data_IF_131915807259
#
_entry.id   IF_131915807259
#
_cell.length_a   1.000
_cell.length_b   1.000
_cell.length_c   1.000
_cell.angle_alpha   90.00
_cell.angle_beta   90.00
_cell.angle_gamma   90.00
#
_symmetry.space_group_name_H-M   'P 1'
#
loop_
_entity.id
_entity.type
_entity.pdbx_description
1 polymer ?
#
# COMPACT_ATOMS: atom_id res chain seq x y z
N UNK A 1 -26.32 -74.68 -31.24
CA UNK A 1 -26.31 -74.24 -32.77
C UNK A 1 -25.69 -72.89 -33.22
N UNK A 2 -24.72 -72.53 -33.08
CA UNK A 2 -24.57 -71.31 -33.01
C UNK A 2 -23.93 -71.01 -34.62
N UNK A 3 -24.41 -70.33 -35.39
CA UNK A 3 -23.51 -70.07 -37.29
C UNK A 3 -22.85 -68.71 -37.15
N UNK A 4 -21.22 -68.78 -38.04
CA UNK A 4 -20.51 -67.85 -37.42
C UNK A 4 -20.72 -66.45 -38.27
N UNK A 5 -20.76 -65.44 -38.06
CA UNK A 5 -20.31 -63.98 -38.76
C UNK A 5 -18.89 -64.04 -39.40
N UNK A 6 -19.38 -63.41 -40.28
CA UNK A 6 -17.60 -62.45 -41.52
C UNK A 6 -17.35 -61.56 -40.85
N UNK A 7 -15.85 -61.47 -41.09
CA UNK A 7 -15.19 -60.13 -40.80
C UNK A 7 -15.30 -59.04 -41.91
N UNK A 8 -15.54 -58.20 -41.74
CA UNK A 8 -14.99 -57.40 -43.46
C UNK A 8 -14.02 -55.73 -42.79
N UNK A 9 -12.95 -55.81 -43.84
CA UNK A 9 -12.05 -54.35 -43.18
C UNK A 9 -12.30 -53.42 -43.14
N UNK A 10 -12.62 -52.59 -41.92
CA UNK A 10 -12.34 -50.61 -42.29
C UNK A 10 -10.71 -50.22 -42.76
N UNK A 11 -11.23 -49.05 -43.39
CA UNK A 11 -10.07 -48.62 -44.55
C UNK A 11 -9.87 -48.02 -43.34
N UNK A 12 -8.41 -47.35 -43.19
CA UNK A 12 -8.15 -45.88 -42.07
C UNK A 12 -7.92 -44.77 -43.04
N UNK A 13 -8.58 -43.68 -42.42
CA UNK A 13 -8.54 -42.34 -42.93
C UNK A 13 -7.10 -41.57 -42.12
N UNK A 14 -6.75 -41.22 -42.72
CA UNK A 14 -5.35 -40.33 -42.44
C UNK A 14 -5.94 -38.89 -42.04
N UNK A 15 -5.73 -37.99 -40.65
CA UNK A 15 -6.17 -36.99 -40.81
C UNK A 15 -5.01 -36.32 -40.44
N UNK A 16 -4.98 -35.48 -41.72
CA UNK A 16 -3.52 -34.47 -41.82
C UNK A 16 -4.17 -32.74 -40.39
N UNK A 17 -3.46 -33.22 -39.44
CA UNK A 17 -3.47 -32.33 -38.90
C UNK A 17 -2.47 -30.80 -39.41
N UNK A 18 -3.71 -30.08 -39.25
CA UNK A 18 -2.96 -28.45 -39.54
C UNK A 18 -2.70 -28.08 -38.70
N UNK A 19 -1.06 -27.77 -38.79
CA UNK A 19 -0.51 -26.96 -37.38
C UNK A 19 -0.91 -25.22 -37.42
N UNK A 20 -1.59 -25.09 -35.94
CA UNK A 20 -1.92 -23.95 -35.91
C UNK A 20 -1.23 -22.40 -36.09
N UNK A 21 -0.90 -21.71 -37.02
CA UNK A 21 -0.03 -20.60 -36.97
C UNK A 21 -0.30 -19.89 -35.75
N UNK A 22 0.95 -19.97 -34.76
CA UNK A 22 1.26 -19.63 -33.86
C UNK A 22 1.09 -17.97 -34.00
N UNK A 23 0.10 -17.27 -34.02
CA UNK A 23 -0.15 -15.39 -34.11
C UNK A 23 1.25 -15.27 -32.91
N UNK A 24 1.98 -14.46 -33.49
CA UNK A 24 3.17 -13.69 -32.39
C UNK A 24 2.01 -12.71 -32.14
N UNK A 25 1.68 -12.52 -30.37
CA UNK A 25 1.25 -11.64 -30.16
C UNK A 25 2.49 -10.90 -29.90
N UNK A 26 2.49 -9.04 -30.14
CA UNK A 26 3.28 -8.89 -29.59
C UNK A 26 3.95 -8.67 -28.02
N UNK A 27 4.62 -9.02 -27.86
CA UNK A 27 5.41 -9.35 -26.51
C UNK A 27 5.20 -8.32 -25.83
N UNK A 28 4.10 -8.39 -24.92
CA UNK A 28 3.23 -6.89 -24.02
C UNK A 28 4.61 -6.65 -23.23
N UNK A 29 4.90 -6.04 -23.15
CA UNK A 29 6.98 -5.48 -22.23
C UNK A 29 5.88 -5.36 -20.78
N UNK A 30 6.67 -6.37 -20.39
CA UNK A 30 6.43 -6.62 -18.82
C UNK A 30 7.24 -5.23 -17.87
N UNK A 31 5.71 -5.41 -16.87
CA UNK A 31 6.28 -4.20 -15.96
C UNK A 31 7.89 -4.33 -15.14
N UNK A 32 9.03 -3.55 -15.10
CA UNK A 32 9.82 -3.67 -14.40
C UNK A 32 9.80 -3.28 -12.84
N UNK A 33 10.35 -4.18 -11.79
CA UNK A 33 9.97 -3.41 -10.81
C UNK A 33 11.62 -3.70 -10.20
N UNK A 34 12.55 -3.03 -10.60
CA UNK A 34 13.99 -2.54 -10.38
C UNK A 34 13.84 -1.42 -9.58
N UNK A 35 14.35 -0.84 -8.44
CA UNK A 35 14.28 0.13 -7.87
C UNK A 35 15.47 1.06 -8.27
N UNK A 36 16.18 0.41 -8.85
CA UNK A 36 17.75 1.64 -9.46
C UNK A 36 17.51 1.56 -10.94
N UNK A 37 16.55 1.86 -11.99
CA UNK A 37 16.27 2.09 -13.14
C UNK A 37 16.32 3.57 -13.71
N UNK A 38 16.09 5.04 -12.56
CA UNK A 38 16.06 5.74 -13.12
C UNK A 38 17.16 6.35 -13.55
N UNK A 39 17.61 7.18 -14.45
CA UNK A 39 18.22 7.78 -14.87
C UNK A 39 18.56 9.11 -14.93
N UNK A 40 19.99 9.63 -14.40
CA UNK A 40 20.25 11.39 -14.85
C UNK A 40 20.38 11.79 -15.90
N UNK A 41 19.80 12.88 -16.11
CA UNK A 41 19.66 13.37 -17.78
C UNK A 41 20.49 14.37 -17.79
N UNK A 42 20.63 15.48 -17.00
CA UNK A 42 21.58 16.67 -16.47
C UNK A 42 22.06 16.25 -15.55
N UNK A 43 23.22 17.36 -15.25
CA UNK A 43 24.12 17.36 -13.81
C UNK A 43 22.21 17.19 -13.08
N UNK A 44 23.61 16.33 -11.89
CA UNK A 44 22.32 16.78 -10.37
C UNK A 44 23.21 17.73 -9.94
N UNK A 45 22.66 18.58 -9.27
CA UNK A 45 22.31 20.29 -8.60
C UNK A 45 21.98 20.22 -7.30
N UNK A 46 23.14 20.50 -6.53
CA UNK A 46 22.49 20.52 -5.05
C UNK A 46 21.29 21.88 -4.44
N UNK A 47 21.62 23.02 -5.49
CA UNK A 47 20.80 23.64 -4.99
C UNK A 47 19.29 24.63 -6.14
N UNK A 48 19.38 23.71 -7.27
CA UNK A 48 18.13 23.74 -7.96
C UNK A 48 17.56 22.17 -8.62
N UNK A 49 16.24 22.47 -8.86
CA UNK A 49 15.52 21.64 -9.61
C UNK A 49 16.63 20.91 -10.90
N UNK A 50 16.32 19.30 -11.10
CA UNK A 50 17.35 18.52 -12.04
C UNK A 50 16.47 17.31 -12.85
N UNK A 51 16.54 17.32 -13.87
CA UNK A 51 15.70 16.25 -14.35
C UNK A 51 16.07 14.79 -14.57
N UNK A 52 15.66 13.71 -13.98
CA UNK A 52 15.67 12.77 -14.04
C UNK A 52 14.90 11.55 -15.17
N UNK A 53 14.85 10.50 -15.83
CA UNK A 53 14.20 10.00 -16.60
C UNK A 53 13.49 8.38 -16.04
N UNK A 54 12.59 8.57 -15.60
CA UNK A 54 12.08 6.82 -15.23
C UNK A 54 11.97 5.80 -16.46
N UNK A 55 12.64 4.89 -16.05
CA UNK A 55 12.68 3.35 -17.03
C UNK A 55 11.57 3.83 -17.49
N UNK A 56 11.21 3.51 -19.16
CA UNK A 56 10.37 3.07 -20.34
C UNK A 56 8.80 2.10 -19.66
N UNK A 57 9.77 1.18 -18.54
CA UNK A 57 8.43 0.13 -18.33
C UNK A 57 8.33 0.33 -16.82
N UNK A 58 8.11 1.79 -16.45
CA UNK A 58 7.90 1.78 -14.99
C UNK A 58 6.57 2.49 -14.56
N UNK A 59 5.94 2.44 -15.95
CA UNK A 59 4.42 2.03 -16.08
C UNK A 59 3.58 1.43 -17.14
N UNK A 60 2.49 0.88 -16.78
CA UNK A 60 1.62 0.63 -18.07
C UNK A 60 0.06 1.01 -17.87
N UNK A 61 -0.32 1.43 -19.04
CA UNK A 61 -1.28 2.17 -18.75
C UNK A 61 -2.54 1.42 -19.37
N UNK A 62 -3.91 1.72 -18.89
CA UNK A 62 -5.07 1.07 -19.10
C UNK A 62 -6.20 2.37 -19.78
N UNK A 63 -6.79 2.80 -20.66
CA UNK A 63 -7.80 3.31 -21.13
C UNK A 63 -7.20 4.51 -20.47
N UNK A 64 -5.96 5.20 -20.27
CA UNK A 64 -5.38 6.21 -20.29
C UNK A 64 -4.00 7.10 -20.90
N UNK A 65 -3.65 7.76 -20.47
CA UNK A 65 -2.27 8.70 -21.19
C UNK A 65 -1.32 8.04 -20.10
N UNK A 66 -0.24 7.48 -20.10
CA UNK A 66 0.69 7.51 -19.20
C UNK A 66 1.39 8.80 -18.86
N UNK A 67 2.10 8.38 -17.27
CA UNK A 67 2.65 9.76 -16.61
C UNK A 67 4.17 10.08 -17.50
N UNK A 68 4.34 11.30 -17.13
CA UNK A 68 5.17 12.19 -17.87
C UNK A 68 6.78 10.93 -17.10
N UNK A 69 7.83 10.36 -18.12
CA UNK A 69 8.80 9.83 -17.68
C UNK A 69 9.56 10.52 -17.01
N UNK A 70 10.26 11.58 -17.82
CA UNK A 70 10.98 12.72 -17.74
C UNK A 70 10.40 13.74 -16.10
N UNK A 71 11.00 13.83 -15.36
CA UNK A 71 10.55 14.23 -13.83
C UNK A 71 11.67 15.05 -13.42
N UNK A 72 10.98 16.16 -12.66
CA UNK A 72 12.01 17.00 -11.95
C UNK A 72 11.81 16.78 -10.84
N UNK A 73 13.30 16.70 -9.98
CA UNK A 73 13.00 16.50 -9.22
C UNK A 73 14.54 17.12 -7.99
N UNK A 74 13.92 17.25 -6.61
CA UNK A 74 15.59 18.64 -5.61
C UNK A 74 16.20 17.20 -5.25
N UNK A 75 17.30 17.88 -4.83
CA UNK A 75 18.12 17.11 -3.52
C UNK A 75 17.01 16.71 -2.77
N UNK A 76 16.99 17.68 -2.09
CA UNK A 76 16.26 18.00 -0.81
C UNK A 76 15.18 16.98 -0.65
N UNK A 77 14.45 16.87 -2.07
CA UNK A 77 13.21 16.03 -1.87
C UNK A 77 13.40 14.58 -1.69
N UNK A 78 14.79 14.04 -2.66
CA UNK A 78 15.31 12.90 -2.53
C UNK A 78 16.05 12.44 -1.22
N UNK A 79 16.28 13.35 -0.30
CA UNK A 79 17.42 13.16 0.54
C UNK A 79 16.48 13.14 1.40
N UNK A 80 14.99 14.09 1.60
CA UNK A 80 13.66 13.69 2.61
C UNK A 80 13.11 12.50 2.21
N UNK A 81 12.69 11.52 1.34
CA UNK A 81 11.97 10.64 0.96
C UNK A 81 12.96 9.44 1.25
N UNK A 82 14.28 9.49 1.19
CA UNK A 82 15.11 8.44 1.71
C UNK A 82 15.48 8.27 3.07
N UNK A 83 14.68 9.50 4.15
CA UNK A 83 14.99 9.60 5.32
C UNK A 83 13.65 8.93 6.38
N UNK A 84 12.65 9.53 5.21
CA UNK A 84 11.12 8.73 5.03
C UNK A 84 10.99 7.76 5.21
N UNK A 85 11.79 6.61 4.24
CA UNK A 85 11.59 5.73 4.31
C UNK A 85 12.18 4.82 5.17
N UNK A 86 13.91 4.85 5.49
CA UNK A 86 14.26 5.06 6.20
C UNK A 86 13.85 4.83 7.99
N UNK A 87 13.21 5.66 8.50
CA UNK A 87 12.33 6.12 9.22
C UNK A 87 11.44 4.83 9.83
N UNK A 88 10.79 4.99 9.06
CA UNK A 88 9.40 3.74 8.44
C UNK A 88 10.26 2.48 9.03
N UNK A 89 11.17 2.33 7.76
CA UNK A 89 11.43 0.81 8.21
C UNK A 89 12.05 0.77 9.54
N UNK A 90 12.81 1.55 10.20
CA UNK A 90 13.14 1.26 11.47
C UNK A 90 12.03 1.57 12.66
N UNK A 91 10.82 1.92 12.48
CA UNK A 91 9.72 1.81 13.06
C UNK A 91 9.48 0.54 13.24
N UNK A 92 9.18 0.20 11.82
CA UNK A 92 8.45 -1.28 11.81
C UNK A 92 9.67 -2.64 11.82
N UNK A 93 10.71 -2.25 12.13
CA UNK A 93 11.83 -3.01 12.82
C UNK A 93 11.70 -3.28 14.48
N UNK A 94 11.36 -2.26 15.20
CA UNK A 94 10.91 -1.78 16.44
C UNK A 94 9.60 -2.46 16.92
N UNK A 95 8.88 -2.19 15.79
CA UNK A 95 7.24 -3.08 16.09
C UNK A 95 7.64 -4.62 16.15
N UNK A 96 8.16 -5.16 15.12
CA UNK A 96 8.62 -6.59 14.91
C UNK A 96 9.32 -6.99 16.13
N UNK A 97 10.57 -6.24 16.57
CA UNK A 97 10.76 -6.70 18.18
C UNK A 97 10.40 -7.09 19.27
N UNK A 98 9.40 -5.60 19.53
CA UNK A 98 8.19 -5.29 20.50
C UNK A 98 7.31 -6.25 20.64
N UNK A 99 6.85 -7.42 20.00
CA UNK A 99 5.76 -8.08 19.67
C UNK A 99 6.77 -9.49 19.85
N UNK A 100 7.81 -9.58 18.84
CA UNK A 100 8.29 -10.88 19.64
C UNK A 100 8.80 -11.00 21.28
N UNK A 101 8.66 -9.52 21.71
CA UNK A 101 9.28 -9.44 23.18
C UNK A 101 7.61 -9.59 24.00
N UNK A 102 6.43 -9.97 23.68
CA UNK A 102 5.60 -10.35 24.05
C UNK A 102 4.92 -9.04 24.46
N UNK A 103 5.22 -7.46 23.86
CA UNK A 103 5.16 -6.20 24.63
C UNK A 103 3.60 -5.95 23.46
N UNK A 104 3.72 -6.18 22.28
CA UNK A 104 2.64 -6.19 20.75
C UNK A 104 1.97 -7.34 21.49
N UNK A 105 0.76 -7.76 20.92
CA UNK A 105 -0.10 -8.80 21.33
C UNK A 105 -1.11 -8.49 19.79
N UNK A 106 -1.96 -9.67 19.65
CA UNK A 106 -2.47 -9.92 18.64
C UNK A 106 -2.08 -9.90 17.23
N UNK A 107 -2.80 -8.38 16.19
CA UNK A 107 -2.28 -8.09 15.04
C UNK A 107 -1.29 -7.15 15.12
N UNK A 108 -0.27 -7.68 14.11
CA UNK A 108 0.85 -6.59 13.74
C UNK A 108 1.10 -6.94 12.10
N UNK A 109 0.84 -6.26 11.42
CA UNK A 109 0.92 -6.06 10.17
C UNK A 109 2.17 -5.74 9.75
N UNK A 110 3.55 -5.51 9.38
CA UNK A 110 4.34 -4.51 8.92
C UNK A 110 4.67 -4.65 7.96
N UNK A 111 4.87 -3.50 7.12
CA UNK A 111 4.76 -3.06 6.06
C UNK A 111 6.38 -2.34 5.14
N UNK A 112 7.32 -3.73 5.81
CA UNK A 112 9.01 -3.96 5.46
C UNK A 112 8.74 -4.22 4.19
N UNK A 113 9.47 -3.21 3.62
CA UNK A 113 9.68 -4.13 1.70
C UNK A 113 9.04 -3.18 1.13
N UNK A 114 7.55 -2.52 0.93
CA UNK A 114 7.02 -1.43 1.20
C UNK A 114 6.86 -0.04 1.07
N UNK A 115 8.40 0.47 1.96
CA UNK A 115 8.18 2.14 2.04
C UNK A 115 7.83 3.38 0.89
N UNK A 116 8.10 2.71 -0.30
CA UNK A 116 8.09 3.65 -1.74
C UNK A 116 6.54 4.05 -1.77
N UNK A 117 5.51 2.84 -1.08
CA UNK A 117 4.09 3.21 -1.22
C UNK A 117 3.91 4.28 -0.45
N UNK A 118 4.36 3.91 0.51
CA UNK A 118 3.47 4.92 1.70
C UNK A 118 4.88 6.60 1.77
N UNK A 119 5.51 5.97 1.46
CA UNK A 119 6.41 7.79 1.44
C UNK A 119 5.71 8.68 -0.18
N UNK A 120 6.04 7.06 -1.50
CA UNK A 120 5.86 8.39 -2.76
C UNK A 120 3.90 8.91 -2.66
N UNK A 121 3.40 7.81 -1.84
CA UNK A 121 1.79 8.59 -1.41
C UNK A 121 2.04 9.97 -0.92
N UNK A 122 2.64 10.02 0.19
CA UNK A 122 2.77 11.26 1.09
C UNK A 122 3.63 12.91 0.23
N UNK A 123 4.33 12.28 -0.65
CA UNK A 123 5.36 13.29 -1.52
C UNK A 123 4.57 13.89 -2.88
N UNK A 124 3.86 12.80 -3.05
CA UNK A 124 3.04 13.19 -4.09
C UNK A 124 0.87 13.71 -4.41
N UNK A 125 1.25 13.45 -2.68
CA UNK A 125 -0.48 13.95 -2.02
C UNK A 125 -0.79 15.52 -1.25
N UNK A 126 -1.61 16.37 -1.72
CA UNK A 126 -1.42 17.27 -0.27
C UNK A 126 -1.62 16.83 0.99
N UNK A 127 -1.68 17.57 1.97
CA UNK A 127 -1.94 16.92 3.27
C UNK A 127 -3.14 17.09 3.48
N UNK A 128 -3.80 17.85 2.86
CA UNK A 128 -5.30 17.80 3.46
C UNK A 128 -6.32 16.43 2.16
N UNK A 129 -5.25 15.75 1.08
CA UNK A 129 -5.93 14.71 0.44
C UNK A 129 -6.43 13.73 1.77
N UNK A 130 -7.21 12.85 1.34
CA UNK A 130 -7.69 11.86 2.21
C UNK A 130 -7.00 10.12 1.46
N UNK A 131 -6.49 9.77 2.84
CA UNK A 131 -5.87 8.14 2.45
C UNK A 131 -6.74 7.02 3.40
N UNK A 132 -7.46 6.23 2.63
CA UNK A 132 -8.12 4.61 3.96
C UNK A 132 -7.27 3.96 3.26
N UNK A 133 -6.96 2.88 4.06
CA UNK A 133 -6.36 1.55 3.84
C UNK A 133 -6.96 0.13 4.52
N UNK A 134 -6.36 -0.60 4.35
CA UNK A 134 -6.55 -1.89 5.22
C UNK A 134 -5.63 -2.14 6.94
N UNK A 135 -5.36 -3.14 7.44
CA UNK A 135 -4.49 -2.84 8.45
C UNK A 135 -3.34 -2.81 8.54
N UNK A 136 -2.83 -2.74 7.42
CA UNK A 136 -1.25 -2.76 7.28
C UNK A 136 -0.90 -1.52 7.30
N UNK A 137 -1.05 -0.35 8.33
CA UNK A 137 -1.31 0.71 7.99
C UNK A 137 -0.28 1.96 8.99
N UNK A 138 0.85 1.68 9.29
CA UNK A 138 1.62 2.25 11.08
C UNK A 138 2.25 2.97 9.35
N UNK A 139 2.61 3.06 8.69
CA UNK A 139 3.49 4.23 7.71
C UNK A 139 2.55 5.59 7.39
N UNK A 140 1.38 4.98 7.08
CA UNK A 140 -0.03 6.30 6.63
C UNK A 140 0.05 6.83 7.82
N UNK A 141 -0.06 6.22 8.95
CA UNK A 141 -0.51 6.74 10.05
C UNK A 141 0.27 7.94 10.60
N UNK A 142 1.79 7.66 10.35
CA UNK A 142 2.74 8.93 10.99
C UNK A 142 2.99 9.31 10.11
N UNK A 143 2.97 9.16 8.58
CA UNK A 143 3.06 10.19 7.14
C UNK A 143 2.16 11.31 7.23
N UNK A 144 0.45 10.49 8.03
CA UNK A 144 -0.71 11.73 7.73
C UNK A 144 -0.80 12.46 8.96
N UNK A 145 0.07 12.75 9.16
CA UNK A 145 0.00 14.07 10.50
C UNK A 145 0.08 13.06 12.25
N UNK A 146 -0.05 11.46 12.14
CA UNK A 146 0.66 10.80 13.46
C UNK A 146 2.09 11.31 14.10
N UNK A 147 2.72 10.37 14.59
CA UNK A 147 3.80 10.32 15.11
C UNK A 147 4.37 8.57 15.39
N UNK A 148 5.95 8.70 15.51
CA UNK A 148 5.77 6.96 15.90
C UNK A 148 6.48 6.76 17.06
N UNK A 149 6.09 7.87 18.29
CA UNK A 149 5.83 7.19 19.66
C UNK A 149 4.35 6.89 19.50
N UNK A 150 2.93 7.56 19.03
CA UNK A 150 1.42 7.53 19.13
C UNK A 150 1.32 5.99 18.78
N UNK A 151 1.99 5.61 17.42
CA UNK A 151 1.83 4.27 16.66
C UNK A 151 2.47 3.20 17.41
N UNK A 152 3.33 3.51 18.00
CA UNK A 152 4.06 2.26 18.64
C UNK A 152 3.11 2.27 20.18
N UNK A 153 2.62 3.67 20.95
CA UNK A 153 2.02 3.38 22.37
C UNK A 153 0.76 2.28 22.02
N UNK A 154 0.29 2.90 20.60
CA UNK A 154 -0.92 2.12 19.95
C UNK A 154 -0.86 0.73 20.08
N UNK A 155 0.08 0.13 19.61
CA UNK A 155 0.40 -0.98 19.18
C UNK A 155 0.89 -1.77 20.96
N UNK A 156 1.48 -1.19 21.69
CA UNK A 156 1.62 -1.26 23.11
C UNK A 156 -0.03 -1.59 23.99
N UNK A 157 -0.87 -0.68 23.14
CA UNK A 157 -1.97 -0.67 24.20
C UNK A 157 -2.10 0.64 25.49
N UNK A 158 -1.44 1.30 24.99
CA UNK A 158 -0.99 2.61 26.10
C UNK A 158 -2.01 3.28 25.64
N UNK A 159 -1.91 4.14 26.88
CA UNK A 159 -3.07 5.69 26.74
C UNK A 159 -2.72 6.83 26.11
N UNK A 160 -1.32 6.88 25.69
CA UNK A 160 -0.57 7.81 24.83
C UNK A 160 -0.33 7.42 23.45
N UNK A 161 -1.70 6.18 23.14
CA UNK A 161 -1.63 5.97 21.75
C UNK A 161 -2.55 6.47 21.12
N UNK A 162 -2.47 6.61 20.03
CA UNK A 162 -3.69 7.65 19.05
C UNK A 162 -5.06 7.52 18.88
N UNK A 163 -5.27 6.00 19.55
CA UNK A 163 -6.73 5.39 19.86
C UNK A 163 -6.86 5.49 21.42
N UNK A 164 -6.15 5.70 21.93
CA UNK A 164 -6.03 5.73 23.48
C UNK A 164 -6.05 4.34 23.69
N UNK A 165 -4.93 3.37 23.00
CA UNK A 165 -4.90 1.92 23.19
C UNK A 165 -5.87 0.84 23.25
N UNK A 166 -7.22 1.91 22.38
CA UNK A 166 -8.28 0.70 21.87
C UNK A 166 -8.65 -0.04 20.55
N UNK A 167 -7.74 0.42 20.22
CA UNK A 167 -7.60 0.25 18.44
C UNK A 167 -6.40 -1.27 18.11
N UNK A 168 -5.30 -0.20 18.47
CA UNK A 168 -4.09 -1.42 18.74
C UNK A 168 -3.46 -1.69 17.28
N UNK A 169 -2.83 -2.43 16.57
CA UNK A 169 -1.96 -2.07 15.04
C UNK A 169 -2.99 -1.78 14.10
N UNK A 170 -4.81 -2.32 13.93
CA UNK A 170 -4.75 -2.31 12.95
C UNK A 170 -6.45 -0.86 12.76
N UNK A 171 -6.17 -0.43 13.70
CA UNK A 171 -6.98 0.87 13.71
C UNK A 171 -6.60 2.60 14.05
N UNK A 172 -5.49 2.79 13.64
CA UNK A 172 -5.07 3.91 13.88
C UNK A 172 -5.65 5.48 13.30
N UNK A 173 -6.24 6.37 13.51
CA UNK A 173 -6.66 7.61 12.58
C UNK A 173 -6.12 9.07 12.98
N UNK A 174 -6.15 9.43 11.93
CA UNK A 174 -6.11 10.74 11.73
C UNK A 174 -6.57 11.92 11.14
N UNK A 175 -6.63 13.32 11.18
CA UNK A 175 -7.74 14.43 10.38
C UNK A 175 -7.59 13.72 8.91
N UNK A 176 -6.96 13.38 8.18
CA UNK A 176 -6.29 13.19 7.49
C UNK A 176 -6.22 11.45 6.41
N UNK A 177 -6.15 10.72 7.71
CA UNK A 177 -5.94 9.01 7.89
C UNK A 177 -7.00 8.43 8.19
N UNK A 178 -7.97 7.99 7.30
CA UNK A 178 -9.28 7.30 7.82
C UNK A 178 -9.72 6.37 8.28
N UNK A 179 -8.17 6.00 8.79
CA UNK A 179 -7.96 4.50 9.21
C UNK A 179 -6.96 3.51 8.51
N UNK A 180 -6.56 2.38 9.58
CA UNK A 180 -6.61 1.01 9.15
C UNK A 180 -7.77 0.32 9.06
N UNK A 181 -8.36 -0.74 8.25
CA UNK A 181 -9.71 -1.18 8.39
C UNK A 181 -9.19 -3.02 8.18
N UNK A 182 -9.84 -3.22 9.53
CA UNK A 182 -9.70 -4.45 9.55
C UNK A 182 -10.55 -5.78 8.70
N UNK A 183 -11.57 -5.48 8.24
CA UNK A 183 -12.23 -6.04 7.02
C UNK A 183 -12.12 -5.56 5.70
N UNK A 184 -11.75 -7.16 5.35
CA UNK A 184 -10.65 -6.70 3.70
C UNK A 184 -12.03 -6.37 2.62
N UNK A 185 -11.39 -5.00 1.94
CA UNK A 185 -12.01 -4.44 1.06
C UNK A 185 -13.26 -3.72 1.61
N UNK A 186 -13.69 -3.46 2.77
CA UNK A 186 -14.50 -2.10 3.25
C UNK A 186 -13.91 -0.61 3.66
N UNK A 187 -12.63 -0.81 3.24
CA UNK A 187 -12.16 0.21 3.13
C UNK A 187 -12.34 1.17 1.68
N UNK A 188 -12.87 0.41 1.00
CA UNK A 188 -13.00 0.81 -0.73
C UNK A 188 -14.29 1.58 -0.86
N UNK A 189 -15.27 0.91 -0.36
CA UNK A 189 -16.73 2.03 -0.48
C UNK A 189 -16.61 3.02 0.23
N UNK A 190 -16.03 3.13 1.78
CA UNK A 190 -15.38 4.14 2.63
C UNK A 190 -14.62 5.26 1.92
N UNK A 191 -13.83 4.87 0.78
CA UNK A 191 -12.54 5.70 0.47
C UNK A 191 -13.84 6.37 -0.84
N UNK A 192 -14.59 5.86 -1.68
CA UNK A 192 -15.39 6.57 -2.41
C UNK A 192 -16.24 7.36 -1.88
N UNK A 193 -16.84 7.09 -0.48
CA UNK A 193 -17.38 8.28 -0.23
C UNK A 193 -17.08 9.29 0.53
N UNK A 194 -15.51 9.31 0.99
CA UNK A 194 -14.91 10.10 1.44
C UNK A 194 -14.96 11.27 0.03
N UNK A 195 -14.25 10.34 -1.11
CA UNK A 195 -14.26 11.22 -2.55
C UNK A 195 -15.82 12.37 -2.97
N UNK A 196 -16.50 11.20 -2.10
CA UNK A 196 -17.91 12.29 -2.66
C UNK A 196 -17.84 13.11 -1.51
N UNK A 197 -17.81 13.19 -0.42
CA UNK A 197 -17.85 14.41 0.48
C UNK A 197 -16.78 15.21 0.38
N UNK A 198 -15.67 14.87 -0.68
CA UNK A 198 -14.92 16.24 -1.17
C UNK A 198 -15.67 17.13 -2.02
N UNK A 199 -15.70 16.40 -3.28
CA UNK A 199 -16.91 16.63 -4.11
C UNK A 199 -18.34 17.58 -3.44
N UNK A 200 -18.79 16.92 -2.61
CA UNK A 200 -19.98 17.54 -2.30
C UNK A 200 -19.73 18.54 -1.96
N UNK A 201 -18.57 18.82 -1.14
CA UNK A 201 -18.65 20.23 -0.44
C UNK A 201 -17.54 20.64 -1.16
N UNK A 202 -17.20 20.64 -2.48
CA UNK A 202 -16.69 21.53 -3.62
C UNK A 202 -15.15 21.70 -3.04
N UNK A 203 -14.43 21.07 -2.28
CA UNK A 203 -13.49 21.13 -1.99
C UNK A 203 -12.04 20.17 -3.37
N UNK A 204 -11.39 20.77 -3.41
CA UNK A 204 -10.56 20.66 -4.32
C UNK A 204 -9.38 19.22 -3.85
N UNK A 205 -9.60 18.34 -3.66
CA UNK A 205 -9.21 17.43 -2.85
C UNK A 205 -9.69 15.85 -3.72
N UNK A 206 -8.69 14.77 -3.48
CA UNK A 206 -9.22 13.35 -3.97
C UNK A 206 -9.33 12.44 -2.44
N UNK A 207 -9.82 11.16 -2.69
CA UNK A 207 -9.23 10.78 -1.09
C UNK A 207 -9.09 9.11 -2.04
N UNK A 208 -7.56 8.57 -1.55
CA UNK A 208 -7.42 7.69 -1.87
C UNK A 208 -7.86 6.32 -0.87
N UNK A 209 -8.21 5.24 -1.55
CA UNK A 209 -9.21 4.50 -1.24
C UNK A 209 -8.03 3.26 -1.62
N UNK A 210 -7.07 2.56 -0.64
CA UNK A 210 -6.15 1.49 -1.15
C UNK A 210 -6.62 -0.12 -0.74
N UNK A 211 -5.82 -0.62 -1.11
CA UNK A 211 -6.71 -2.35 -0.93
C UNK A 211 -5.53 -3.24 -1.21
N UNK A 212 -5.34 -4.04 -1.12
CA UNK A 212 -4.46 -5.09 -1.19
C UNK A 212 -4.77 -6.44 -2.77
N UNK A 213 -4.09 -6.95 -2.95
CA UNK A 213 -3.75 -8.01 -4.04
C UNK A 213 -5.10 -8.87 -3.92
N UNK A 214 -5.23 -9.35 -2.80
CA UNK A 214 -6.39 -10.18 -2.47
C UNK A 214 -8.03 -9.42 -1.57
N UNK A 215 -7.64 -8.38 -1.64
CA UNK A 215 -8.87 -7.34 -1.61
C UNK A 215 -9.40 -7.10 -3.01
N UNK A 216 -8.66 -7.38 -3.83
CA UNK A 216 -9.31 -6.84 -5.15
C UNK A 216 -10.27 -8.03 -5.57
N UNK A 217 -10.60 -8.50 -5.13
CA UNK A 217 -12.02 -9.71 -5.63
C UNK A 217 -12.84 -9.78 -4.42
N UNK A 218 -12.75 -8.55 -3.83
CA UNK A 218 -14.30 -8.55 -3.10
C UNK A 218 -15.10 -7.55 -3.64
N UNK A 219 -17.32 -7.96 -3.75
CA UNK A 219 -18.01 -7.65 -4.29
C UNK A 219 -18.16 -6.21 -4.37
N UNK A 220 -18.22 -6.11 -3.09
CA UNK A 220 -18.03 -4.26 -2.79
C UNK A 220 -16.86 -3.27 -3.58
N UNK A 221 -15.41 -3.84 -3.58
CA UNK A 221 -14.70 -2.89 -4.55
C UNK A 221 -15.76 -3.01 -6.22
N UNK A 222 -16.44 -3.39 -6.72
CA UNK A 222 -16.85 -3.34 -8.07
C UNK A 222 -18.13 -2.62 -7.73
N UNK A 223 -18.38 -2.44 -6.81
CA UNK A 223 -19.38 -1.96 -6.57
C UNK A 223 -19.24 -0.36 -6.14
N UNK A 224 -18.05 -0.19 -5.45
CA UNK A 224 -17.41 1.06 -5.51
C UNK A 224 -17.07 2.00 -6.92
N UNK A 225 -16.31 1.24 -7.55
CA UNK A 225 -16.32 1.62 -8.96
C UNK A 225 -16.76 1.75 -9.84
N UNK A 226 -18.71 1.41 -9.82
CA UNK A 226 -19.72 1.21 -10.63
C UNK A 226 -19.99 3.15 -9.95
N UNK A 227 -20.24 2.84 -9.10
CA UNK A 227 -20.76 4.40 -8.53
C UNK A 227 -19.47 5.65 -8.58
N UNK A 228 -18.10 5.16 -8.10
CA UNK A 228 -17.45 6.36 -8.26
C UNK A 228 -16.93 6.94 -9.82
N UNK A 229 -17.34 6.07 -10.75
CA UNK A 229 -17.62 6.24 -12.30
C UNK A 229 -18.63 6.90 -12.50
N UNK A 230 -19.69 6.20 -12.22
CA UNK A 230 -21.27 7.07 -12.51
C UNK A 230 -21.49 8.37 -11.52
N UNK A 231 -20.82 8.84 -10.83
CA UNK A 231 -21.25 10.13 -10.13
C UNK A 231 -19.41 10.85 -10.19
N UNK A 232 -18.36 10.67 -11.31
CA UNK A 232 -17.19 10.84 -11.97
C UNK A 232 -16.50 11.49 -10.40
N UNK A 233 -16.29 10.67 -9.50
CA UNK A 233 -15.91 11.05 -8.13
C UNK A 233 -14.32 11.21 -8.14
N UNK A 234 -13.28 12.06 -7.30
CA UNK A 234 -12.14 12.19 -7.27
C UNK A 234 -11.43 11.34 -6.10
N UNK A 235 -11.64 9.90 -6.56
CA UNK A 235 -11.83 8.87 -6.04
C UNK A 235 -10.39 7.89 -6.75
N UNK A 236 -9.09 8.11 -6.14
CA UNK A 236 -7.91 7.29 -6.19
C UNK A 236 -8.09 5.77 -6.17
N UNK A 237 -8.33 4.58 -6.78
CA UNK A 237 -8.64 2.99 -6.29
C UNK A 237 -6.94 2.70 -6.15
N UNK A 238 -6.48 2.61 -5.16
CA UNK A 238 -4.98 1.58 -5.49
C UNK A 238 -4.79 1.20 -5.00
N UNK A 239 -4.25 -0.23 -5.98
CA UNK A 239 -4.70 -1.60 -5.27
C UNK A 239 -2.31 -2.05 -5.21
N UNK A 240 -2.29 -2.47 -3.79
CA UNK A 240 -1.02 -2.78 -2.96
C UNK A 240 -0.55 -4.39 -3.07
N UNK A 241 0.25 -4.52 -4.60
CA UNK A 241 -0.67 -5.64 -5.19
C UNK A 241 1.13 -6.00 -5.13
N UNK A 242 1.12 -6.95 -3.50
CA UNK A 242 2.40 -7.30 -2.99
C UNK A 242 2.46 -9.15 -3.42
N UNK A 243 1.55 -9.16 -4.53
CA UNK A 243 1.63 -10.87 -4.74
C UNK A 243 1.31 -11.69 -3.89
N UNK A 244 0.48 -11.37 -2.90
CA UNK A 244 0.32 -12.72 -1.90
C UNK A 244 -1.27 -12.01 -0.76
N UNK A 245 -1.73 -11.97 -1.06
CA UNK A 245 -3.63 -12.57 -0.15
C UNK A 245 -3.01 -13.51 0.91
N UNK A 246 -2.44 -13.32 2.11
CA UNK A 246 -2.38 -14.14 3.17
C UNK A 246 -1.28 -15.11 2.78
N UNK A 247 -1.93 -15.97 2.43
CA UNK A 247 -0.67 -17.43 2.36
C UNK A 247 -0.95 -17.71 0.47
N UNK A 248 -2.09 -16.65 -0.15
CA UNK A 248 -2.63 -17.30 -1.37
C UNK A 248 -1.86 -16.68 -2.23
N UNK A 249 -0.90 -16.99 -3.62
CA UNK A 249 -0.73 -16.54 -4.41
C UNK A 249 -1.51 -15.23 -5.47
N UNK A 250 -0.88 -14.51 -6.06
CA UNK A 250 -2.18 -13.88 -6.98
C UNK A 250 -2.79 -14.58 -8.00
N UNK A 251 -2.02 -15.40 -8.86
CA UNK A 251 -2.31 -16.56 -9.53
C UNK A 251 -3.43 -17.02 -9.79
N UNK A 252 -3.16 -17.74 -7.99
CA UNK A 252 -4.37 -18.62 -7.42
C UNK A 252 -5.53 -18.11 -6.89
N UNK A 253 -5.82 -16.57 -7.01
CA UNK A 253 -6.86 -15.74 -6.21
C UNK A 253 -7.90 -14.95 -7.10
N UNK A 254 -6.94 -14.71 -8.27
CA UNK A 254 -7.30 -14.35 -9.56
C UNK A 254 -6.89 -14.64 -10.95
N UNK A 255 -7.91 -14.71 -11.73
CA UNK A 255 -8.05 -14.98 -13.00
C UNK A 255 -7.47 -14.41 -13.46
N UNK A 256 -7.50 -12.57 -13.35
CA UNK A 256 -6.73 -11.16 -14.10
C UNK A 256 -5.95 -10.80 -12.67
N UNK A 257 -4.73 -11.28 -13.00
CA UNK A 257 -3.60 -10.28 -12.04
C UNK A 257 -3.15 -8.90 -12.68
N UNK A 258 -3.69 -8.88 -13.48
CA UNK A 258 -3.36 -7.16 -14.05
C UNK A 258 -4.54 -6.43 -13.25
N UNK A 259 -4.61 -5.95 -12.15
CA UNK A 259 -5.40 -4.90 -11.12
C UNK A 259 -6.03 -3.93 -11.51
N UNK A 260 -4.63 -2.92 -12.18
CA UNK A 260 -4.50 -1.60 -12.63
C UNK A 260 -5.91 -2.23 -13.51
N UNK A 261 -6.42 -3.08 -14.67
CA UNK A 261 -7.90 -3.40 -15.86
C UNK A 261 -9.10 -3.67 -14.94
N UNK A 262 -8.51 -4.04 -13.65
CA UNK A 262 -10.41 -4.54 -12.74
C UNK A 262 -11.57 -3.59 -13.06
N UNK A 263 -11.24 -2.45 -13.17
CA UNK A 263 -11.83 -0.83 -12.99
C UNK A 263 -12.68 -1.40 -14.22
N UNK A 264 -12.97 -1.68 -15.45
CA UNK A 264 -13.35 -1.57 -16.84
C UNK A 264 -13.84 -0.51 -17.63
N UNK A 265 -14.52 0.21 -17.15
CA UNK A 265 -14.90 1.59 -17.35
C UNK A 265 -13.53 2.83 -16.72
N UNK A 266 -13.18 2.25 -15.59
CA UNK A 266 -12.57 2.98 -14.87
C UNK A 266 -10.79 2.83 -15.81
N UNK A 267 -10.21 3.86 -16.04
CA UNK A 267 -8.75 3.85 -16.26
C UNK A 267 -8.21 3.51 -15.57
N UNK A 268 -7.09 2.82 -15.52
CA UNK A 268 -5.86 2.50 -14.63
C UNK A 268 -4.26 2.52 -14.92
N UNK A 269 -3.22 2.66 -14.21
CA UNK A 269 -2.27 2.77 -13.80
C UNK A 269 -1.45 1.63 -13.47
N UNK A 270 -0.64 0.81 -14.00
CA UNK A 270 0.42 -0.60 -13.34
C UNK A 270 1.59 0.97 -13.17
N UNK A 271 2.32 0.46 -11.68
CA UNK A 271 3.74 1.08 -11.12
C UNK A 271 4.63 0.44 -10.43
N UNK A 272 5.63 0.71 -11.16
CA UNK A 272 6.79 -0.04 -10.57
C UNK A 272 6.69 0.30 -8.73
N UNK A 273 5.90 -0.23 -8.05
CA UNK A 273 5.89 0.06 -6.30
C UNK A 273 7.36 -0.09 -5.89
N UNK A 274 8.05 -0.39 -6.44
CA UNK A 274 9.47 -0.58 -5.47
C UNK A 274 10.41 0.41 -5.92
N UNK A 275 10.24 1.79 -6.83
CA UNK A 275 10.79 2.76 -7.36
C UNK A 275 9.63 3.99 -6.77
N UNK A 276 10.46 4.81 -5.59
CA UNK A 276 9.95 5.79 -5.23
C UNK A 276 9.69 7.27 -5.68
N UNK A 277 10.69 7.33 -7.00
CA UNK A 277 10.15 8.29 -7.81
C UNK A 277 9.00 8.16 -9.23
N UNK A 278 9.03 6.56 -9.27
CA UNK A 278 7.96 6.31 -10.19
C UNK A 278 6.22 6.22 -9.01
N UNK A 279 6.45 5.40 -7.73
CA UNK A 279 5.44 6.04 -7.01
C UNK A 279 4.92 7.54 -6.84
N UNK A 280 5.76 8.13 -6.69
CA UNK A 280 5.44 9.63 -6.69
C UNK A 280 4.76 10.08 -7.78
N UNK A 281 5.76 10.03 -8.85
CA UNK A 281 4.71 10.95 -10.18
C UNK A 281 3.43 10.13 -10.37
N UNK A 282 3.09 8.81 -10.13
CA UNK A 282 2.09 8.10 -10.61
C UNK A 282 0.97 8.52 -9.85
N UNK A 283 1.33 8.72 -8.08
CA UNK A 283 -0.04 9.60 -7.22
C UNK A 283 -0.04 10.77 -7.60
N UNK A 284 0.93 11.60 -8.33
CA UNK A 284 0.84 13.18 -8.89
C UNK A 284 -0.14 13.50 -9.56
N UNK A 285 -0.16 12.32 -10.73
CA UNK A 285 -0.48 12.21 -12.11
C UNK A 285 -1.75 12.04 -11.57
N UNK A 286 -2.43 11.01 -10.89
CA UNK A 286 -3.67 10.42 -10.13
C UNK A 286 -4.22 11.42 -9.76
N UNK A 287 -3.94 12.02 -8.56
CA UNK A 287 -4.52 13.78 -7.95
C UNK A 287 -4.62 14.78 -9.24
N UNK A 288 -4.21 15.10 -10.01
CA UNK A 288 -4.23 15.72 -11.01
C UNK A 288 -5.32 15.43 -11.98
N UNK A 289 -5.26 13.93 -12.18
CA UNK A 289 -6.60 13.43 -13.12
C UNK A 289 -7.92 13.68 -12.65
N UNK A 290 -7.69 13.67 -11.00
CA UNK A 290 -9.10 13.01 -10.06
C UNK A 290 -9.33 15.07 -9.82
N UNK A 291 -8.92 15.72 -9.64
CA UNK A 291 -8.73 16.74 -8.52
C UNK A 291 -8.98 18.52 -10.14
N UNK A 292 -7.58 18.32 -10.30
CA UNK A 292 -7.14 19.07 -11.30
C UNK A 292 -7.96 19.28 -12.90
N UNK A 293 -8.18 17.79 -13.17
CA UNK A 293 -8.39 17.52 -14.98
C UNK A 293 -9.82 17.20 -14.27
N UNK A 294 -10.50 16.81 -13.13
CA UNK A 294 -12.05 16.65 -13.45
C UNK A 294 -12.52 15.13 -14.21
N UNK A 295 -11.91 14.57 -14.28
CA UNK A 295 -12.09 13.08 -15.32
C UNK A 295 -12.79 12.15 -14.39
N UNK A 296 -12.80 12.55 -13.28
CA UNK A 296 -13.32 10.83 -12.47
C UNK A 296 -12.39 9.98 -11.77
N UNK A 297 -12.52 8.78 -10.93
CA UNK A 297 -11.82 7.99 -10.87
C UNK A 297 -11.14 7.29 -11.69
N UNK A 298 -9.79 6.66 -11.16
CA UNK A 298 -8.74 6.49 -11.53
C UNK A 298 -8.49 5.33 -10.74
N UNK A 299 -7.71 4.03 -11.47
CA UNK A 299 -6.87 2.73 -10.61
C UNK A 299 -5.65 2.89 -10.96
N UNK A 300 -5.04 2.97 -9.57
CA UNK A 300 -3.45 2.17 -9.41
C UNK A 300 -3.06 1.24 -8.72
N UNK A 301 -2.02 0.22 -9.64
CA UNK A 301 -1.62 -0.93 -9.13
C UNK A 301 -0.22 -0.58 -9.00
N UNK A 302 0.00 -0.61 -7.71
CA UNK A 302 1.41 -0.66 -6.90
C UNK A 302 2.22 -1.60 -6.94
N UNK A 303 2.88 -2.73 -7.66
CA UNK A 303 3.55 -3.60 -7.90
C UNK A 303 4.44 -3.67 -6.86
N UNK A 304 4.43 -3.85 -5.87
CA UNK A 304 5.17 -4.07 -4.69
C UNK A 304 5.60 -5.03 -3.58
N UNK A 305 6.14 -5.02 -3.03
CA UNK A 305 6.60 -6.85 -2.30
C UNK A 305 6.98 -6.42 -0.59
N UNK A 306 6.58 -7.07 0.31
CA UNK A 306 6.13 -7.50 2.02
C UNK A 306 7.33 -8.71 1.74
N UNK A 307 8.47 -7.89 3.08
CA UNK A 307 9.49 -9.00 3.11
C UNK A 307 9.25 -9.98 4.34
N UNK A 308 8.28 -9.28 5.26
CA UNK A 308 7.85 -10.13 6.44
C UNK A 308 6.83 -11.23 5.51
N UNK A 309 5.88 -12.55 6.58
CA UNK A 309 4.53 -12.86 6.54
C UNK A 309 3.75 -11.89 6.32
N UNK A 310 2.62 -12.56 6.25
CA UNK A 310 1.39 -11.57 6.43
C UNK A 310 1.14 -10.66 7.58
N UNK A 311 0.99 -11.49 8.85
CA UNK A 311 1.34 -10.67 10.13
C UNK A 311 2.36 -11.32 10.30
N UNK A 312 2.66 -10.77 11.77
CA UNK A 312 3.99 -11.13 12.92
C UNK A 312 3.74 -12.68 13.85
N UNK A 313 1.77 -13.31 13.40
CA UNK A 313 1.78 -14.66 13.54
C UNK A 313 2.52 -15.56 12.04
N UNK A 314 2.55 -15.27 11.17
CA UNK A 314 2.59 -16.14 9.78
C UNK A 314 4.44 -15.83 9.59
N UNK A 315 5.16 -16.58 9.58
CA UNK A 315 6.56 -17.06 9.06
C UNK A 315 6.94 -16.56 7.39
N UNK A 316 5.39 -16.85 6.54
CA UNK A 316 6.00 -16.72 5.25
C UNK A 316 6.64 -17.67 4.61
N UNK A 317 7.03 -18.78 5.03
CA UNK A 317 7.66 -20.06 4.40
C UNK A 317 6.82 -20.56 3.53
N UNK A 318 5.66 -20.89 3.38
CA UNK A 318 5.07 -21.83 3.58
C UNK A 318 4.39 -21.94 2.48
N UNK A 319 4.30 -20.41 1.42
CA UNK A 319 3.86 -20.74 0.54
C UNK A 319 4.38 -19.68 -0.64
N UNK A 320 5.99 -19.53 -0.56
CA UNK A 320 6.77 -18.61 -1.09
C UNK A 320 8.27 -19.32 -0.15
N UNK A 321 9.46 -19.02 -1.55
CA UNK A 321 10.77 -19.64 -0.79
C UNK A 321 11.40 -18.71 -0.22
N UNK A 322 11.98 -18.89 0.41
CA UNK A 322 13.69 -17.83 1.18
C UNK A 322 14.10 -17.02 0.44
N UNK A 323 14.85 -17.40 -0.79
CA UNK A 323 15.71 -17.53 -1.94
C UNK A 323 14.63 -16.18 -2.65
N UNK A 324 13.53 -16.46 -3.14
CA UNK A 324 12.54 -15.29 -3.64
C UNK A 324 12.80 -13.76 -2.87
N UNK A 325 11.77 -14.09 -1.28
CA UNK A 325 12.39 -13.17 -0.55
C UNK A 325 13.18 -12.10 -0.39
N UNK A 326 14.42 -13.13 -0.51
CA UNK A 326 15.95 -12.76 -0.20
C UNK A 326 16.19 -11.94 -1.80
N UNK A 327 16.17 -12.47 -2.92
CA UNK A 327 16.14 -12.12 -4.26
C UNK A 327 15.25 -10.67 -4.26
N UNK A 328 13.88 -10.28 -3.63
CA UNK A 328 13.33 -9.12 -4.09
C UNK A 328 14.32 -8.12 -2.98
N UNK A 329 14.50 -8.37 -1.87
CA UNK A 329 15.11 -7.40 -0.86
C UNK A 329 16.47 -6.83 -1.32
N UNK A 330 17.32 -7.69 -1.98
CA UNK A 330 18.85 -8.02 -2.79
C UNK A 330 18.84 -6.92 -4.35
N UNK A 331 18.08 -6.93 -4.69
CA UNK A 331 17.67 -6.39 -6.07
C UNK A 331 16.78 -5.66 -6.35
N UNK A 332 15.80 -4.98 -5.41
CA UNK A 332 14.72 -4.22 -5.78
C UNK A 332 14.61 -3.20 -4.31
N UNK A 333 15.34 -3.52 -3.02
CA UNK A 333 14.72 -2.42 -1.55
C UNK A 333 14.66 -1.07 -2.56
N UNK A 334 13.59 -0.32 -1.94
CA UNK A 334 13.44 0.94 -2.41
C UNK A 334 14.16 1.78 -1.43
N UNK A 335 14.62 2.07 -0.38
CA UNK A 335 15.75 2.54 0.15
C UNK A 335 17.40 2.29 -0.16
N UNK A 336 17.36 0.97 -0.69
CA UNK A 336 18.47 0.79 -1.42
C UNK A 336 18.44 1.19 -3.04
N UNK A 337 17.61 1.49 -3.62
CA UNK A 337 17.55 1.74 -5.07
C UNK A 337 17.82 3.46 -4.59
N UNK A 338 16.80 4.30 -3.91
CA UNK A 338 16.96 5.64 -3.62
C UNK A 338 18.68 5.97 -3.51
N UNK A 339 19.22 5.33 -2.32
CA UNK A 339 20.44 5.14 -2.06
C UNK A 339 21.59 5.20 -3.10
N UNK A 340 21.60 4.25 -4.32
CA UNK A 340 22.54 4.20 -4.94
C UNK A 340 22.21 5.26 -6.09
N UNK A 341 20.27 5.76 -6.31
CA UNK A 341 20.39 7.42 -7.13
C UNK A 341 21.36 8.49 -6.13
N UNK A 342 21.12 8.54 -5.21
CA UNK A 342 21.35 9.70 -3.91
C UNK A 342 23.18 9.38 -4.41
N UNK A 343 23.67 8.07 -3.98
CA UNK A 343 25.40 7.88 -4.11
C UNK A 343 25.94 8.58 -5.75
N UNK A 344 25.49 7.67 -6.53
CA UNK A 344 25.51 7.61 -8.31
C UNK A 344 25.92 9.13 -8.77
N UNK A 345 24.58 10.13 -8.59
CA UNK A 345 24.43 11.54 -8.38
C UNK A 345 25.26 12.07 -7.49
N UNK A 346 25.65 11.82 -6.63
CA UNK A 346 26.63 12.80 -5.77
C UNK A 346 26.39 13.95 -4.63
N UNK A 347 24.83 13.83 -4.51
CA UNK A 347 24.02 13.95 -3.77
C UNK A 347 24.32 14.10 -2.16
N UNK A 348 25.00 12.77 -1.97
CA UNK A 348 25.58 12.93 -0.76
C UNK A 348 26.18 11.77 -0.65
N UNK A 349 26.94 11.93 0.44
CA UNK A 349 27.91 10.75 0.55
C UNK A 349 27.68 9.43 1.45
N UNK A 350 28.42 8.10 1.27
CA UNK A 350 28.45 7.19 2.19
C UNK A 350 28.35 7.69 3.64
N UNK A 351 28.70 8.38 4.17
CA UNK A 351 28.69 8.52 5.54
C UNK A 351 27.63 9.28 6.09
N UNK A 352 27.13 10.51 5.46
CA UNK A 352 25.82 11.03 5.86
C UNK A 352 24.49 10.58 5.57
N UNK A 353 24.35 8.90 4.25
CA UNK A 353 23.61 7.84 4.42
C UNK A 353 23.58 7.70 5.62
N UNK A 354 24.76 6.79 5.85
CA UNK A 354 25.17 5.92 7.50
C UNK A 354 24.93 7.31 8.32
N UNK A 355 24.81 8.64 8.56
CA UNK A 355 24.43 8.99 9.84
C UNK A 355 22.93 9.78 9.80
N UNK A 356 21.84 9.41 8.59
CA UNK A 356 20.70 9.49 8.59
C UNK A 356 20.18 7.95 9.44
N UNK A 357 20.63 6.86 8.89
CA UNK A 357 20.12 5.92 9.55
C UNK A 357 20.32 5.41 10.65
N UNK A 358 21.53 6.01 11.65
CA UNK A 358 21.68 6.49 12.84
C UNK A 358 20.65 7.12 13.84
N UNK A 359 20.62 8.56 12.59
CA UNK A 359 19.41 9.61 13.11
C UNK A 359 18.08 8.93 13.04
N UNK A 360 17.51 7.88 12.17
CA UNK A 360 16.22 7.25 12.17
C UNK A 360 16.04 5.87 13.42
N UNK A 361 16.93 5.79 13.86
CA UNK A 361 17.68 4.67 14.74
C UNK A 361 17.48 5.44 16.29
N UNK A 362 18.23 6.10 16.56
CA UNK A 362 18.00 7.09 17.59
C UNK A 362 16.55 7.40 17.62
N UNK A 363 16.08 8.18 16.88
CA UNK A 363 14.29 8.74 17.00
C UNK A 363 13.39 7.73 17.08
N UNK A 364 13.76 6.10 16.45
CA UNK A 364 12.38 5.45 16.93
C UNK A 364 12.84 4.71 18.40
N UNK A 365 14.10 4.94 18.74
CA UNK A 365 14.16 3.71 19.68
C UNK A 365 14.13 5.06 21.27
N UNK A 366 13.95 6.10 21.26
CA UNK A 366 13.71 7.57 21.93
C UNK A 366 12.12 7.49 22.02
N UNK A 367 11.61 6.95 20.81
CA UNK A 367 10.02 7.16 20.73
C UNK A 367 9.28 5.85 21.04
N UNK A 368 10.03 4.76 21.11
CA UNK A 368 9.90 3.52 21.64
C UNK A 368 9.61 3.49 23.15
N UNK A 369 10.78 4.22 24.05
CA UNK A 369 10.99 4.73 25.21
C UNK A 369 9.85 5.40 25.87
N UNK A 370 9.48 6.47 24.90
CA UNK A 370 8.43 7.32 25.73
C UNK A 370 6.95 6.56 25.48
N UNK A 371 7.13 5.75 24.31
CA UNK A 371 5.94 4.83 24.49
C UNK A 371 5.61 3.61 25.43
N UNK A 372 6.40 3.00 25.73
CA UNK A 372 6.56 2.10 27.17
C UNK A 372 6.32 2.79 28.57
N UNK A 373 7.17 4.36 28.20
CA UNK A 373 6.68 4.94 29.47
C UNK A 373 5.57 5.51 29.86
N UNK A 374 4.61 5.35 28.76
CA UNK A 374 3.15 5.45 28.57
C UNK A 374 2.51 4.52 29.45
N UNK A 375 1.39 5.32 30.31
CA UNK A 375 1.15 4.17 31.42
C UNK A 375 -0.54 3.44 30.48
N UNK A 376 -0.97 1.90 30.97
CA UNK A 376 -1.78 1.89 30.15
C UNK A 376 -3.16 2.56 30.77
N UNK A 377 -4.25 2.27 29.87
CA UNK A 377 -5.54 3.09 29.92
C UNK A 377 -5.98 2.89 31.11
N UNK A 378 -6.43 3.82 32.21
CA UNK A 378 -7.03 3.30 33.13
C UNK A 378 -8.68 2.56 32.45
N UNK A 379 -9.06 1.51 33.03
CA UNK A 379 -10.36 1.23 33.12
C UNK A 379 -11.53 1.80 32.76
N UNK A 380 -11.75 3.16 33.49
CA UNK A 380 -13.01 4.19 32.99
C UNK A 380 -12.87 4.43 31.55
N UNK A 381 -12.04 4.43 30.90
CA UNK A 381 -12.12 4.63 29.70
C UNK A 381 -12.49 3.63 28.69
N UNK A 382 -13.03 2.27 29.07
CA UNK A 382 -13.71 1.30 28.86
C UNK A 382 -14.88 1.65 28.06
N UNK A 383 -15.66 2.75 28.88
CA UNK A 383 -17.10 3.15 28.60
C UNK A 383 -17.33 4.29 27.56
N UNK A 384 -15.91 4.87 27.42
CA UNK A 384 -16.08 6.20 26.57
C UNK A 384 -16.13 5.77 24.88
N UNK A 385 -16.21 6.76 24.40
CA UNK A 385 -16.21 6.83 22.60
C UNK A 385 -16.60 5.97 22.16
N UNK A 386 -17.83 5.56 22.86
CA UNK A 386 -19.19 4.27 22.04
C UNK A 386 -19.82 5.12 21.09
N UNK A 387 -20.40 6.12 21.78
CA UNK A 387 -21.43 7.27 21.25
C UNK A 387 -20.59 9.13 21.06
N UNK A 388 -21.18 9.50 20.13
CA UNK A 388 -20.88 10.72 19.82
C UNK A 388 -21.23 11.89 21.47
N UNK A 389 -20.49 12.50 21.92
CA UNK A 389 -20.47 13.33 22.90
C UNK A 389 -22.01 14.32 23.00
N UNK A 390 -23.19 13.80 23.54
CA UNK A 390 -24.38 14.18 23.67
C UNK A 390 -25.48 13.40 22.99
N UNK A 391 -24.68 12.23 22.40
CA UNK A 391 -25.57 10.94 22.01
C UNK A 391 -25.95 9.90 23.04
N UNK A 392 -25.44 10.20 23.84
CA UNK A 392 -25.13 8.65 24.60
C UNK A 392 -26.61 8.21 25.40
N UNK A 393 -26.80 7.09 25.58
CA UNK A 393 -28.33 6.28 26.60
C UNK A 393 -27.93 7.02 27.93
N UNK A 394 -29.04 6.88 28.70
CA UNK A 394 -28.67 6.87 30.60
C UNK A 394 -27.96 5.99 31.31
N UNK A 395 -27.61 5.13 30.57
CA UNK A 395 -26.51 3.66 30.99
C UNK A 395 -26.25 2.81 29.94
N UNK A 396 -25.39 2.15 30.16
CA UNK A 396 -25.28 0.92 29.90
C UNK A 396 -24.69 -0.52 30.98
N UNK A 397 -25.20 -1.44 30.15
CA UNK A 397 -25.02 -2.45 31.02
C UNK A 397 -23.51 -2.73 31.13
N UNK A 398 -22.81 -3.87 31.82
CA UNK A 398 -21.51 -4.11 31.45
C UNK A 398 -21.61 -5.88 31.81
N UNK A 399 -20.74 -6.15 31.58
CA UNK A 399 -20.49 -7.84 31.64
C UNK A 399 -21.44 -8.65 32.91
N UNK A 400 -21.88 -8.08 33.47
CA UNK A 400 -22.80 -8.65 34.56
C UNK A 400 -23.92 -7.74 34.33
N UNK A 401 -25.22 -8.67 35.05
CA UNK A 401 -26.41 -7.98 35.10
C UNK A 401 -26.20 -6.72 35.94
N UNK A 402 -25.66 -7.23 36.71
CA UNK A 402 -25.78 -5.60 37.93
C UNK A 402 -24.50 -4.77 38.00
N UNK A 403 -23.65 -5.10 36.54
CA UNK A 403 -22.65 -4.07 36.48
C UNK A 403 -23.60 -3.03 35.57
N UNK A 404 -23.50 -1.77 35.97
CA UNK A 404 -24.01 -0.33 35.52
C UNK A 404 -23.38 1.08 34.94
N UNK A 405 -23.17 0.97 33.80
CA UNK A 405 -22.17 2.11 33.90
C UNK A 405 -23.34 3.61 33.46
N UNK A 406 -22.94 4.73 34.43
CA UNK A 406 -24.03 6.05 33.56
C UNK A 406 -22.96 6.54 33.02
N UNK A 407 -23.42 7.22 31.88
CA UNK A 407 -22.51 8.38 31.41
C UNK A 407 -22.62 9.79 31.74
#
# INVERSE_FOLDING_TARGET
MSAPFRLTPMASLARVRASPRLLRVPFARSLQTSADTTTLQEGASDSKPFKVKLHEDSFRAFNCELPELDVEVTKDQLIGMYRDMTLMRRMEQACGQLYQAKLIRGFCHLAIGQEAVSVGLHNGLHPEDYIITSYRCHPFAVLRGGSIKGVVAELLGRHGGMSKGKGGSMHIFTPTFFGGNGIVGAQVPLGAGLALAQQYKGQDRCAVAMYGDGAANQGQVFEAFNMAKLWNLPAVFLCENNKYGMGTSAERSSMNTEYFTRGDKIPGIQVNGMDIIATRQAIEFARKWTVEDKRGPILLEYVTYRYGGHSMSDPGTTYRTREEVQRMRSTQDPIHGLQKYIEEWGLATEQELKQFDKDAKKTVDAAVEEAKASPEPPVGLLWTDIYQPGSEPKFMRGREREEIHHF
#
